data_IF_817804042321
#
_entry.id   IF_817804042321
#
_cell.length_a   1.000
_cell.length_b   1.000
_cell.length_c   1.000
_cell.angle_alpha   90.00
_cell.angle_beta   90.00
_cell.angle_gamma   90.00
#
_symmetry.space_group_name_H-M   'P 1'
#
loop_
_entity.id
_entity.type
_entity.pdbx_description
1 polymer ?
#
# COMPACT_ATOMS: atom_id res chain seq x y z
N UNK A 1 -30.96 -10.12 -2.17
CA UNK A 1 -30.94 -11.29 -2.14
C UNK A 1 -30.20 -11.63 -0.56
N UNK A 2 -31.06 -12.78 0.27
CA UNK A 2 -30.72 -13.34 1.34
C UNK A 2 -29.10 -13.12 1.40
N UNK A 3 -28.32 -13.12 2.67
CA UNK A 3 -27.41 -13.05 2.98
C UNK A 3 -26.87 -14.90 3.33
N UNK A 4 -27.53 -15.59 3.31
CA UNK A 4 -27.61 -17.25 2.77
C UNK A 4 -27.93 -17.66 1.56
N UNK A 5 -28.83 -16.86 0.74
CA UNK A 5 -28.49 -17.25 -0.48
C UNK A 5 -27.35 -17.46 -0.75
N UNK A 6 -26.41 -16.08 -0.46
CA UNK A 6 -25.21 -15.82 -1.61
C UNK A 6 -24.31 -16.75 -1.17
N UNK A 7 -24.44 -17.16 0.25
CA UNK A 7 -23.49 -17.85 1.16
C UNK A 7 -23.63 -19.23 0.28
N UNK A 8 -24.47 -19.59 0.28
CA UNK A 8 -25.01 -20.92 -0.71
C UNK A 8 -24.49 -21.05 -2.06
N UNK A 9 -24.44 -19.83 -3.16
CA UNK A 9 -24.16 -19.31 -4.15
C UNK A 9 -22.66 -19.79 -3.95
N UNK A 10 -21.73 -19.15 -2.89
CA UNK A 10 -20.22 -19.09 -3.12
C UNK A 10 -20.09 -20.21 -2.55
N UNK A 11 -20.33 -21.05 -1.90
CA UNK A 11 -19.89 -22.35 -1.05
C UNK A 11 -20.19 -23.55 -2.61
N UNK A 12 -21.49 -23.33 -3.45
CA UNK A 12 -21.03 -24.77 -4.26
C UNK A 12 -20.69 -23.53 -5.58
N UNK A 13 -19.82 -22.92 -5.75
CA UNK A 13 -19.36 -22.21 -7.05
C UNK A 13 -18.19 -22.76 -7.64
N UNK A 14 -17.86 -23.57 -8.28
CA UNK A 14 -16.86 -23.82 -8.81
C UNK A 14 -15.53 -23.02 -8.85
N UNK A 15 -15.57 -21.86 -8.91
CA UNK A 15 -14.55 -20.33 -9.01
C UNK A 15 -13.63 -20.78 -7.75
N UNK A 16 -14.47 -21.05 -6.57
CA UNK A 16 -13.71 -21.75 -5.35
C UNK A 16 -12.88 -23.39 -5.62
N UNK A 17 -11.39 -22.88 -4.59
CA UNK A 17 -10.75 -24.46 -4.09
C UNK A 17 -11.58 -25.09 -3.13
N UNK A 18 -11.03 -26.11 -2.67
CA UNK A 18 -11.50 -26.94 -1.75
C UNK A 18 -10.95 -26.42 -0.71
N UNK A 19 -9.97 -25.85 -0.26
CA UNK A 19 -9.61 -24.78 0.66
C UNK A 19 -11.16 -23.47 1.21
N UNK A 20 -10.83 -22.73 -0.06
CA UNK A 20 -12.08 -22.04 -0.06
C UNK A 20 -13.30 -22.51 0.74
N UNK A 21 -13.45 -23.43 0.37
CA UNK A 21 -14.78 -24.24 0.45
C UNK A 21 -15.02 -24.62 2.02
N UNK A 22 -13.73 -25.42 2.12
CA UNK A 22 -13.55 -25.30 3.73
C UNK A 22 -13.70 -24.73 4.66
N UNK A 23 -12.97 -23.43 4.12
CA UNK A 23 -13.12 -22.35 4.99
C UNK A 23 -14.49 -21.99 5.35
N UNK A 24 -15.33 -21.87 4.35
CA UNK A 24 -16.99 -21.33 4.41
C UNK A 24 -17.54 -22.58 5.11
N UNK A 25 -17.33 -23.80 4.94
CA UNK A 25 -17.90 -24.91 5.88
C UNK A 25 -18.04 -24.94 7.19
N UNK A 26 -16.44 -24.28 8.12
CA UNK A 26 -16.19 -24.12 9.26
C UNK A 26 -16.97 -22.94 9.77
N UNK A 27 -17.72 -22.38 9.00
CA UNK A 27 -18.51 -21.50 9.81
C UNK A 27 -20.03 -21.72 9.46
N UNK A 28 -20.24 -22.95 9.23
CA UNK A 28 -21.75 -23.11 8.69
C UNK A 28 -22.73 -23.02 9.52
N UNK A 29 -22.11 -22.81 10.97
CA UNK A 29 -23.28 -23.13 11.81
C UNK A 29 -23.33 -21.52 12.81
N UNK A 30 -22.55 -21.03 12.36
CA UNK A 30 -22.48 -19.23 12.86
C UNK A 30 -22.64 -18.32 12.14
N UNK A 31 -24.40 -17.88 11.88
CA UNK A 31 -25.30 -17.11 11.18
C UNK A 31 -24.53 -15.56 11.35
N UNK A 32 -24.21 -15.43 12.63
CA UNK A 32 -23.68 -13.88 12.28
C UNK A 32 -21.86 -13.70 11.51
N UNK A 33 -21.26 -14.90 11.61
CA UNK A 33 -20.21 -14.95 10.86
C UNK A 33 -20.50 -15.12 9.39
N UNK A 34 -21.76 -15.62 9.25
CA UNK A 34 -22.07 -15.71 7.87
C UNK A 34 -22.66 -14.34 7.47
N UNK A 35 -23.44 -13.80 8.20
CA UNK A 35 -24.04 -12.31 8.00
C UNK A 35 -23.18 -11.81 7.80
N UNK A 36 -22.40 -11.38 8.47
CA UNK A 36 -21.02 -10.66 8.47
C UNK A 36 -20.47 -10.59 7.24
N UNK A 37 -20.11 -11.91 6.31
CA UNK A 37 -19.05 -12.11 5.23
C UNK A 37 -20.18 -12.32 4.23
N UNK A 38 -21.38 -11.69 4.44
CA UNK A 38 -22.38 -11.85 3.08
C UNK A 38 -23.94 -10.99 2.98
N UNK A 39 -23.54 -9.82 3.79
CA UNK A 39 -24.74 -9.47 3.96
C UNK A 39 -24.53 -8.46 2.61
N UNK A 40 -23.86 -7.72 2.06
CA UNK A 40 -23.43 -6.96 0.94
C UNK A 40 -21.84 -7.17 0.34
N UNK A 41 -21.80 -6.95 -0.79
CA UNK A 41 -20.58 -6.20 -1.46
C UNK A 41 -19.18 -5.48 -0.94
N UNK A 42 -18.22 -5.91 -0.52
CA UNK A 42 -17.30 -5.00 -0.31
C UNK A 42 -17.47 -3.26 -0.97
N UNK A 43 -17.41 -2.39 -0.24
CA UNK A 43 -17.65 -1.40 -1.06
C UNK A 43 -16.60 -0.85 -1.32
N UNK A 44 -16.72 -0.13 -2.91
CA UNK A 44 -15.50 0.58 -3.57
C UNK A 44 -15.51 2.49 -3.52
N UNK A 45 -14.78 2.93 -2.88
CA UNK A 45 -14.67 4.07 -2.25
C UNK A 45 -13.40 5.06 -3.05
N UNK A 46 -13.40 6.23 -2.47
CA UNK A 46 -11.83 7.23 -3.44
C UNK A 46 -10.73 6.58 -2.78
N UNK A 47 -10.74 6.18 -1.49
CA UNK A 47 -10.05 5.47 -0.81
C UNK A 47 -9.65 3.59 -1.52
N UNK A 48 -10.15 3.45 -2.40
CA UNK A 48 -10.70 2.12 -2.69
C UNK A 48 -11.18 1.28 -2.04
N UNK A 49 -10.71 -0.45 -2.42
CA UNK A 49 -11.57 -1.35 -1.03
C UNK A 49 -10.71 -1.24 -0.16
N UNK A 50 -10.94 -1.87 1.15
CA UNK A 50 -10.87 -2.37 2.67
C UNK A 50 -11.37 -2.93 3.69
N UNK A 51 -10.70 -4.10 4.07
CA UNK A 51 -11.58 -5.03 4.11
C UNK A 51 -10.50 -5.70 5.46
N UNK A 52 -10.93 -7.04 6.16
CA UNK A 52 -10.44 -7.84 6.79
C UNK A 52 -10.67 -9.30 5.50
N UNK A 53 -9.44 -9.82 5.80
CA UNK A 53 -9.72 -11.06 4.32
C UNK A 53 -9.84 -12.25 5.40
N UNK A 54 -11.07 -12.83 4.55
CA UNK A 54 -11.59 -14.70 4.54
C UNK A 54 -12.01 -14.55 3.15
N UNK A 55 -12.55 -15.69 3.18
CA UNK A 55 -13.54 -16.05 2.34
C UNK A 55 -14.94 -15.52 2.38
N UNK A 56 -15.13 -14.58 1.70
CA UNK A 56 -17.01 -14.12 1.91
C UNK A 56 -16.89 -12.49 0.71
N UNK A 57 -18.05 -12.53 0.48
CA UNK A 57 -18.42 -11.13 -0.59
C UNK A 57 -18.19 -9.76 0.29
N UNK A 58 -18.21 -9.50 1.22
CA UNK A 58 -17.82 -8.27 2.36
C UNK A 58 -16.32 -8.12 2.36
N UNK A 59 -15.46 -9.38 2.36
CA UNK A 59 -14.22 -9.46 2.70
C UNK A 59 -12.71 -9.24 1.27
N UNK A 60 -11.84 -9.08 2.15
CA UNK A 60 -10.81 -8.79 0.85
C UNK A 60 -10.61 -10.38 1.08
N UNK A 61 -10.29 -10.98 -0.59
CA UNK A 61 -10.02 -12.02 -1.36
C UNK A 61 -9.93 -12.05 -2.52
N UNK A 62 -9.57 -13.29 -3.00
CA UNK A 62 -9.05 -13.37 -4.45
C UNK A 62 -10.20 -12.91 -5.39
N UNK A 63 -11.22 -13.23 -4.92
CA UNK A 63 -12.32 -13.28 -5.99
C UNK A 63 -13.18 -11.32 -5.83
N UNK A 64 -12.78 -11.25 -4.88
CA UNK A 64 -13.32 -9.70 -4.83
C UNK A 64 -11.82 -8.72 -5.76
N UNK A 65 -10.92 -8.89 -5.05
CA UNK A 65 -10.19 -8.19 -5.74
C UNK A 65 -9.79 -8.71 -7.93
N UNK A 66 -10.50 -9.55 -7.88
CA UNK A 66 -10.40 -10.04 -9.28
C UNK A 66 -11.91 -9.56 -9.45
N UNK A 67 -12.68 -9.23 -9.02
CA UNK A 67 -13.93 -8.40 -9.46
C UNK A 67 -13.64 -6.88 -9.61
N UNK A 68 -13.09 -6.38 -8.42
CA UNK A 68 -12.33 -4.65 -8.61
C UNK A 68 -11.65 -4.81 -9.90
N UNK A 69 -11.16 -5.22 -10.03
CA UNK A 69 -9.78 -5.28 -11.28
C UNK A 69 -10.82 -5.12 -12.47
N UNK A 70 -11.34 -6.22 -12.76
CA UNK A 70 -12.39 -6.25 -13.99
C UNK A 70 -13.32 -5.19 -14.68
N UNK A 71 -13.93 -4.47 -12.97
CA UNK A 71 -14.68 -3.39 -13.10
C UNK A 71 -13.66 -1.83 -13.45
N UNK A 72 -12.61 -2.11 -12.47
CA UNK A 72 -11.52 -1.12 -13.26
C UNK A 72 -11.38 -0.87 -14.78
N UNK A 73 -11.00 -2.27 -15.53
CA UNK A 73 -10.58 -2.64 -16.71
C UNK A 73 -11.44 -1.67 -17.64
N UNK A 74 -12.78 -2.49 -17.01
CA UNK A 74 -13.89 -1.93 -17.90
C UNK A 74 -14.15 0.01 -17.97
N UNK A 75 -13.70 0.72 -17.12
CA UNK A 75 -13.60 1.75 -16.82
C UNK A 75 -11.89 2.43 -17.39
N UNK A 76 -10.78 1.75 -17.46
CA UNK A 76 -9.83 2.06 -18.31
C UNK A 76 -10.06 1.57 -19.86
N UNK A 77 -10.97 0.66 -20.41
CA UNK A 77 -11.08 0.31 -21.63
C UNK A 77 -12.32 1.57 -22.47
N UNK A 78 -12.87 1.96 -21.45
CA UNK A 78 -14.16 3.04 -22.29
C UNK A 78 -12.94 4.54 -22.07
N UNK A 79 -12.21 4.90 -21.93
CA UNK A 79 -11.19 6.08 -22.20
C UNK A 79 -10.49 5.92 -23.14
N UNK A 80 -10.71 5.01 -23.90
CA UNK A 80 -10.28 4.39 -25.08
C UNK A 80 -9.55 3.37 -25.52
N UNK A 81 -8.45 3.38 -26.75
CA UNK A 81 -7.37 2.52 -27.14
C UNK A 81 -6.17 3.45 -26.49
N UNK A 82 -5.53 4.39 -26.71
CA UNK A 82 -4.80 5.18 -25.76
C UNK A 82 -4.30 4.57 -24.50
N UNK A 83 -5.69 4.62 -23.58
CA UNK A 83 -5.70 4.45 -22.15
C UNK A 83 -5.28 2.92 -21.73
N UNK A 84 -5.95 2.44 -22.56
CA UNK A 84 -5.20 0.31 -22.43
C UNK A 84 -4.13 0.42 -22.95
N UNK A 85 -3.45 0.62 -23.90
CA UNK A 85 -1.90 1.09 -24.18
C UNK A 85 -1.15 1.89 -23.25
N UNK A 86 -1.33 2.16 -22.58
CA UNK A 86 -0.62 3.34 -21.50
C UNK A 86 -0.65 2.37 -20.54
N UNK A 87 -1.84 1.49 -20.26
CA UNK A 87 -1.48 0.54 -18.97
C UNK A 87 -1.53 1.20 -17.49
N UNK A 88 -1.23 -0.35 -16.18
CA UNK A 88 -0.79 0.58 -14.92
C UNK A 88 0.09 0.26 -14.59
N UNK A 89 0.67 0.81 -13.64
CA UNK A 89 1.14 0.21 -12.45
C UNK A 89 0.34 -0.66 -11.40
N UNK A 90 1.20 -1.49 -10.78
CA UNK A 90 0.65 -2.19 -10.08
C UNK A 90 2.02 -2.49 -8.68
N UNK A 91 1.49 -2.50 -7.71
CA UNK A 91 2.22 -2.55 -6.22
C UNK A 91 1.58 -3.61 -5.19
N UNK A 92 2.32 -3.61 -4.31
CA UNK A 92 1.96 -4.62 -2.93
C UNK A 92 2.52 -3.82 -1.38
N UNK A 93 1.77 -3.85 -0.69
CA UNK A 93 3.10 -3.62 1.03
C UNK A 93 3.36 -5.29 1.62
N UNK A 94 4.14 -5.22 2.41
CA UNK A 94 4.21 -6.40 3.32
C UNK A 94 2.95 -7.33 3.84
N UNK A 95 2.16 -7.05 3.35
CA UNK A 95 0.58 -7.68 4.56
C UNK A 95 0.15 -9.02 3.86
N UNK A 96 -0.02 -10.01 4.29
CA UNK A 96 -0.21 -11.49 3.95
C UNK A 96 -0.84 -11.26 2.92
N UNK A 97 -1.23 -12.21 1.86
CA UNK A 97 -1.61 -11.75 0.30
C UNK A 97 -1.27 -11.14 -0.31
N UNK A 98 -1.05 -9.70 -0.16
CA UNK A 98 -0.83 -8.38 -1.17
C UNK A 98 -0.08 -8.69 -2.18
N UNK A 99 1.24 -9.73 -2.28
CA UNK A 99 1.82 -9.88 -3.82
C UNK A 99 0.72 -11.06 -4.42
N UNK A 100 0.50 -11.64 -3.83
CA UNK A 100 -1.10 -12.51 -4.45
C UNK A 100 -1.97 -11.88 -5.30
N UNK A 101 -2.43 -10.54 -4.80
CA UNK A 101 -3.56 -9.96 -5.16
C UNK A 101 -2.95 -9.01 -5.85
N UNK A 102 -1.99 -8.60 -5.41
CA UNK A 102 -1.36 -7.59 -7.12
C UNK A 102 -1.01 -8.57 -8.20
N UNK A 103 -0.44 -9.82 -8.50
CA UNK A 103 -0.28 -10.81 -9.18
C UNK A 103 -1.64 -10.75 -9.90
N UNK A 104 -2.99 -10.83 -9.35
CA UNK A 104 -4.42 -11.25 -9.70
C UNK A 104 -4.28 -10.22 -10.37
N UNK A 105 -4.07 -8.57 -9.97
CA UNK A 105 -4.45 -7.42 -10.59
C UNK A 105 -4.10 -7.71 -11.73
N UNK A 106 -2.47 -7.76 -11.65
CA UNK A 106 -1.94 -8.04 -13.16
C UNK A 106 -2.63 -9.07 -14.30
N UNK A 107 -2.93 -10.20 -13.61
CA UNK A 107 -3.26 -11.37 -14.37
C UNK A 107 -4.92 -11.03 -15.46
N UNK A 108 -5.35 -10.05 -14.44
CA UNK A 108 -7.10 -9.46 -14.91
C UNK A 108 -6.97 -8.48 -16.02
N UNK A 109 -6.19 -7.40 -15.99
CA UNK A 109 -5.41 -6.29 -16.56
C UNK A 109 -5.11 -6.95 -18.02
N UNK A 110 -3.72 -7.80 -17.60
CA UNK A 110 -3.80 -8.26 -19.04
C UNK A 110 -4.64 -9.41 -19.88
N UNK A 111 -5.29 -9.92 -19.40
CA UNK A 111 -6.64 -10.78 -19.44
C UNK A 111 -7.83 -9.78 -20.37
N UNK A 112 -7.02 -8.57 -20.25
CA UNK A 112 -8.36 -7.23 -20.99
C UNK A 112 -7.54 -6.69 -21.83
N UNK A 113 -6.70 -7.30 -22.17
CA UNK A 113 -5.39 -6.21 -23.06
C UNK A 113 -4.26 -5.47 -22.19
N UNK A 114 -4.88 -4.62 -21.09
CA UNK A 114 -3.86 -3.42 -20.95
C UNK A 114 -2.70 -4.14 -20.46
N UNK A 115 -2.02 -3.16 -20.74
CA UNK A 115 -0.59 -3.40 -20.38
C UNK A 115 -0.27 -3.13 -18.74
N UNK A 116 0.87 -3.64 -18.15
CA UNK A 116 1.33 -3.87 -16.91
C UNK A 116 2.59 -3.61 -16.55
N UNK A 117 2.37 -2.83 -15.58
CA UNK A 117 4.15 -2.51 -14.90
C UNK A 117 3.84 -3.29 -13.55
N UNK A 118 4.22 -4.28 -12.98
CA UNK A 118 4.17 -4.91 -11.98
C UNK A 118 5.84 -4.48 -11.21
N UNK A 119 5.54 -4.13 -9.68
CA UNK A 119 6.67 -4.14 -9.16
C UNK A 119 7.41 -5.68 -8.64
N UNK A 120 8.71 -6.07 -8.70
CA UNK A 120 9.27 -6.75 -8.53
C UNK A 120 9.17 -8.04 -7.06
N UNK A 121 8.93 -6.38 -5.91
CA UNK A 121 8.67 -6.85 -4.68
C UNK A 121 7.99 -5.79 -4.08
N UNK A 122 7.24 -5.63 -3.06
CA UNK A 122 7.02 -5.10 -2.48
C UNK A 122 7.96 -3.24 -2.26
N UNK A 123 7.05 -1.95 -2.78
CA UNK A 123 7.17 -0.78 -2.80
C UNK A 123 6.53 0.08 -1.87
N UNK A 124 7.23 0.92 -2.05
CA UNK A 124 5.94 2.31 -0.79
C UNK A 124 5.29 2.75 -1.85
N UNK A 125 3.89 3.15 -1.06
CA UNK A 125 2.74 3.88 -1.81
C UNK A 125 3.21 4.98 -3.11
N UNK A 126 4.08 6.25 -2.40
CA UNK A 126 4.25 7.14 -2.87
C UNK A 126 5.37 6.48 -4.39
N UNK A 127 6.09 5.53 -4.19
CA UNK A 127 6.59 5.51 -5.59
C UNK A 127 5.50 4.36 -6.28
N UNK A 128 4.60 4.21 -6.32
CA UNK A 128 3.61 3.56 -7.33
C UNK A 128 2.92 4.80 -8.29
N UNK A 129 2.90 5.96 -7.17
CA UNK A 129 2.66 7.18 -7.52
C UNK A 129 3.86 8.06 -8.45
N UNK A 130 4.91 7.75 -8.22
CA UNK A 130 6.23 8.21 -8.93
C UNK A 130 6.00 7.65 -10.58
N UNK A 131 5.81 5.78 -10.21
CA UNK A 131 5.77 4.89 -11.36
C UNK A 131 4.41 5.49 -12.53
N UNK A 132 3.39 5.63 -12.11
CA UNK A 132 2.46 6.34 -13.05
C UNK A 132 3.03 7.29 -13.89
N UNK A 133 3.20 8.52 -13.45
CA UNK A 133 3.73 9.65 -13.74
C UNK A 133 4.80 9.03 -14.90
N UNK A 134 5.91 8.69 -14.05
CA UNK A 134 7.13 8.70 -14.77
C UNK A 134 7.24 7.50 -16.14
N UNK A 135 6.23 6.75 -15.65
CA UNK A 135 5.64 5.58 -17.12
C UNK A 135 4.98 6.15 -17.83
N UNK A 136 3.78 7.46 -17.61
CA UNK A 136 2.91 7.32 -18.35
C UNK A 136 1.80 7.00 -18.15
N UNK A 137 1.74 5.35 -17.25
CA UNK A 137 0.60 4.48 -16.59
C UNK A 137 -0.90 5.70 -17.02
N UNK A 138 -1.80 5.13 -17.38
CA UNK A 138 -3.53 5.80 -17.37
C UNK A 138 -3.66 5.31 -15.86
N UNK A 139 -3.38 4.51 -15.18
CA UNK A 139 -3.23 4.39 -13.51
C UNK A 139 -2.59 3.78 -12.96
N UNK A 140 -2.90 3.54 -11.87
CA UNK A 140 -2.03 2.54 -10.15
C UNK A 140 -2.86 2.22 -9.70
N UNK A 141 -2.40 1.23 -8.99
CA UNK A 141 -3.49 0.10 -8.08
C UNK A 141 -2.17 -0.57 -6.76
N UNK A 142 -2.36 -0.05 -5.75
CA UNK A 142 -1.46 -0.29 -4.29
C UNK A 142 -2.33 -1.32 -3.78
N UNK A 143 -1.99 -2.47 -3.55
CA UNK A 143 -2.51 -3.49 -2.93
C UNK A 143 -2.27 -3.39 -1.36
N UNK A 144 -2.49 -2.59 -0.31
CA UNK A 144 -2.07 -2.55 1.41
C UNK A 144 -3.40 -1.90 1.54
N UNK A 145 -3.60 -1.92 2.92
CA UNK A 145 -4.30 -1.22 3.99
C UNK A 145 -3.86 -0.21 4.90
N UNK A 146 -2.82 -0.01 4.59
CA UNK A 146 -1.86 1.12 5.16
C UNK A 146 -1.46 1.41 6.80
N UNK A 147 -1.79 1.23 7.64
CA UNK A 147 -1.47 1.10 9.14
C UNK A 147 -2.65 0.45 9.68
N UNK A 148 -3.70 -0.41 9.00
CA UNK A 148 -4.43 -1.16 9.47
C UNK A 148 -4.10 -2.12 10.27
N UNK A 149 -4.74 -3.34 10.82
CA UNK A 149 -4.09 -4.27 11.98
C UNK A 149 -3.78 -5.58 11.12
N UNK A 150 -2.65 -6.47 10.74
CA UNK A 150 -2.64 -8.06 10.39
C UNK A 150 -3.83 -8.45 9.15
N UNK A 151 -4.68 -8.33 9.95
CA UNK A 151 -6.29 -9.07 9.43
C UNK A 151 -6.53 -8.25 8.32
N UNK A 152 -6.21 -6.95 7.70
CA UNK A 152 -6.70 -6.49 7.29
C UNK A 152 -6.14 -6.35 5.76
N UNK A 153 -6.55 -6.15 4.26
CA UNK A 153 -5.47 -5.81 3.37
C UNK A 153 -6.45 -4.87 2.79
N UNK A 154 -6.22 -4.43 1.58
CA UNK A 154 -7.01 -3.32 0.52
C UNK A 154 -6.27 -3.18 -1.08
N UNK A 155 -7.09 -2.02 -1.59
CA UNK A 155 -6.75 -1.98 -2.86
C UNK A 155 -7.11 -0.70 -2.90
N UNK A 156 -6.10 0.37 -3.23
CA UNK A 156 -5.71 1.48 -3.99
C UNK A 156 -5.63 1.56 -5.13
N UNK A 157 -6.65 2.40 -5.76
CA UNK A 157 -6.15 2.82 -7.36
C UNK A 157 -6.34 4.24 -7.33
N UNK A 158 -4.78 4.53 -8.64
CA UNK A 158 -4.29 5.84 -8.44
C UNK A 158 -4.54 6.36 -9.94
N UNK A 159 -4.92 7.60 -10.47
CA UNK A 159 -4.99 8.01 -11.80
C UNK A 159 -3.71 8.30 -12.33
N UNK A 160 -4.32 8.99 -13.48
CA UNK A 160 -2.77 9.13 -14.34
C UNK A 160 -2.11 10.62 -14.02
N UNK A 161 -3.06 10.97 -13.18
CA UNK A 161 -1.46 12.23 -12.07
C UNK A 161 -0.59 11.69 -10.86
N UNK A 162 -1.16 10.56 -11.07
CA UNK A 162 -0.54 9.55 -9.45
C UNK A 162 -1.48 9.68 -7.92
N UNK A 163 -2.49 10.67 -8.02
CA UNK A 163 -3.21 10.76 -6.99
C UNK A 163 -4.47 9.77 -7.11
N UNK A 164 -4.79 9.45 -5.95
CA UNK A 164 -5.72 8.38 -5.36
C UNK A 164 -7.10 9.36 -6.20
N UNK A 165 -8.16 8.14 -6.03
CA UNK A 165 -9.12 8.22 -7.41
C UNK A 165 -9.85 9.33 -7.01
N UNK A 166 -10.39 10.18 -8.17
CA UNK A 166 -11.78 11.50 -8.04
C UNK A 166 -12.35 10.69 -7.68
N UNK A 167 -13.64 11.45 -7.43
CA UNK A 167 -14.99 10.77 -6.91
C UNK A 167 -15.43 10.21 -8.11
N UNK A 168 -15.56 11.08 -8.85
CA UNK A 168 -16.28 10.82 -10.32
C UNK A 168 -16.28 9.35 -11.22
N UNK A 169 -14.19 9.04 -11.15
CA UNK A 169 -13.74 7.30 -11.37
C UNK A 169 -14.05 6.52 -10.78
N UNK A 170 -14.03 6.44 -9.32
CA UNK A 170 -14.88 5.68 -8.16
C UNK A 170 -15.94 5.25 -8.21
N UNK A 171 -16.56 6.37 -8.57
CA UNK A 171 -18.34 6.30 -8.81
C UNK A 171 -18.22 4.75 -10.14
N UNK A 172 -17.49 5.68 -11.12
CA UNK A 172 -18.01 4.11 -12.16
C UNK A 172 -17.22 3.32 -12.12
N UNK A 173 -16.26 2.72 -11.12
CA UNK A 173 -15.65 1.57 -10.90
C UNK A 173 -16.71 0.90 -9.79
N UNK A 174 -17.54 1.44 -8.94
CA UNK A 174 -18.62 1.00 -8.59
C UNK A 174 -19.50 0.65 -9.09
N UNK A 175 -20.26 1.34 -9.96
CA UNK A 175 -21.33 0.95 -10.68
C UNK A 175 -21.22 -0.13 -11.98
N UNK A 176 -19.55 -0.46 -12.53
CA UNK A 176 -19.27 -1.35 -13.38
C UNK A 176 -19.37 -2.57 -12.35
N UNK A 177 -18.35 -2.79 -10.84
CA UNK A 177 -19.01 -3.84 -9.54
C UNK A 177 -20.22 -4.11 -9.98
N UNK A 178 -21.50 -3.30 -9.52
CA UNK A 178 -22.82 -3.93 -9.65
C UNK A 178 -23.67 -4.37 -11.00
N UNK A 179 -22.92 -4.29 -12.26
CA UNK A 179 -23.04 -4.78 -13.34
C UNK A 179 -22.58 -5.82 -13.79
N UNK A 180 -21.21 -6.35 -13.33
CA UNK A 180 -20.57 -7.37 -13.79
C UNK A 180 -20.75 -8.68 -12.12
N UNK A 181 -21.12 -9.70 -12.61
CA UNK A 181 -20.99 -11.66 -12.17
C UNK A 181 -19.39 -10.96 -11.65
N UNK A 182 -19.41 -11.33 -10.35
CA UNK A 182 -18.00 -11.23 -9.40
C UNK A 182 -17.07 -12.61 -9.77
N UNK A 183 -17.91 -13.88 -10.53
CA UNK A 183 -17.22 -14.73 -11.20
C UNK A 183 -17.41 -15.00 -12.34
N UNK A 184 -18.06 -14.65 -12.85
CA UNK A 184 -18.32 -15.12 -14.81
C UNK A 184 -17.96 -14.09 -15.43
N UNK A 185 -17.97 -12.59 -15.01
CA UNK A 185 -17.22 -11.55 -15.96
C UNK A 185 -15.39 -11.81 -15.73
N UNK A 186 -15.15 -11.89 -14.96
CA UNK A 186 -13.72 -12.07 -14.99
C UNK A 186 -12.83 -12.79 -16.21
N UNK A 187 -12.24 -11.89 -16.62
CA UNK A 187 -10.97 -12.11 -17.56
C UNK A 187 -9.50 -12.18 -17.19
N UNK A 188 -9.00 -13.02 -17.39
CA UNK A 188 -7.59 -13.05 -17.02
C UNK A 188 -6.66 -14.39 -17.87
N UNK A 189 -5.58 -13.82 -18.02
CA UNK A 189 -4.23 -14.19 -18.69
C UNK A 189 -3.46 -14.73 -17.85
N UNK A 190 -3.34 -16.20 -17.91
CA UNK A 190 -1.93 -16.54 -17.14
C UNK A 190 -1.12 -15.68 -16.75
N UNK A 191 -0.29 -16.18 -15.65
CA UNK A 191 0.88 -14.73 -15.37
C UNK A 191 2.13 -15.00 -16.41
N UNK A 192 2.40 -16.43 -16.85
CA UNK A 192 3.30 -16.66 -17.62
C UNK A 192 3.50 -16.74 -18.91
N UNK A 193 2.33 -16.54 -19.38
CA UNK A 193 2.10 -16.24 -20.51
C UNK A 193 2.15 -14.64 -20.74
N UNK A 194 1.18 -14.06 -19.67
CA UNK A 194 1.08 -12.59 -19.91
C UNK A 194 2.53 -11.85 -20.03
N UNK A 195 3.36 -12.67 -19.09
CA UNK A 195 4.81 -12.18 -18.74
C UNK A 195 5.34 -12.02 -20.30
N UNK A 196 5.24 -13.25 -21.03
CA UNK A 196 5.87 -13.55 -22.19
C UNK A 196 5.28 -13.02 -23.83
N UNK A 197 3.49 -12.35 -23.40
CA UNK A 197 3.30 -11.88 -24.73
C UNK A 197 4.08 -10.25 -23.99
N UNK A 198 4.24 -10.05 -23.19
CA UNK A 198 4.77 -8.03 -22.88
C UNK A 198 3.70 -7.69 -22.29
N UNK A 199 2.65 -8.36 -21.87
CA UNK A 199 1.54 -7.58 -21.09
C UNK A 199 2.02 -7.55 -19.40
N UNK A 200 2.49 -8.01 -19.52
CA UNK A 200 3.09 -7.88 -18.09
C UNK A 200 4.59 -7.69 -17.63
N UNK A 201 5.18 -6.48 -17.51
CA UNK A 201 6.55 -6.21 -17.57
C UNK A 201 6.96 -5.79 -16.12
N UNK A 202 8.33 -6.58 -15.89
CA UNK A 202 8.35 -6.27 -14.17
C UNK A 202 9.31 -5.15 -14.27
N UNK A 203 8.80 -3.83 -13.09
CA UNK A 203 10.09 -2.81 -12.24
C UNK A 203 10.53 -3.12 -11.44
N UNK A 204 11.61 -2.34 -10.89
CA UNK A 204 12.54 -2.67 -9.49
C UNK A 204 13.40 -1.59 -9.90
N UNK A 205 14.50 -1.95 -9.34
CA UNK A 205 15.94 -1.25 -8.99
C UNK A 205 15.89 -0.21 -9.73
N UNK A 206 15.68 -0.06 -11.10
CA UNK A 206 15.73 0.90 -11.79
C UNK A 206 14.65 2.36 -11.64
N UNK A 207 13.81 1.83 -11.15
CA UNK A 207 12.86 2.40 -10.98
C UNK A 207 12.85 3.21 -9.38
N UNK A 208 13.15 2.37 -8.42
CA UNK A 208 13.76 2.70 -7.26
C UNK A 208 14.89 4.23 -7.45
N UNK A 209 15.83 3.58 -8.65
CA UNK A 209 16.71 4.58 -8.28
C UNK A 209 16.16 6.12 -9.09
N UNK A 210 15.23 5.85 -9.85
CA UNK A 210 14.67 6.96 -10.45
C UNK A 210 14.04 7.70 -9.48
N UNK A 211 13.16 7.22 -8.61
CA UNK A 211 12.54 7.77 -7.74
C UNK A 211 13.12 8.51 -6.46
N UNK A 212 14.21 7.76 -6.69
CA UNK A 212 15.21 8.13 -4.90
C UNK A 212 15.59 9.57 -5.61
N UNK A 213 16.06 9.42 -6.69
CA UNK A 213 16.82 10.65 -7.61
C UNK A 213 16.14 11.63 -7.46
N UNK A 214 14.46 11.52 -8.04
CA UNK A 214 13.52 13.06 -7.68
C UNK A 214 13.67 13.08 -6.23
N UNK A 215 12.90 12.33 -5.42
CA UNK A 215 13.40 12.45 -4.00
C UNK A 215 14.91 13.44 -3.46
N UNK A 216 15.75 12.88 -3.66
CA UNK A 216 17.17 13.97 -3.71
C UNK A 216 16.94 15.41 -4.40
N UNK A 217 16.33 15.56 -4.94
CA UNK A 217 15.63 16.67 -5.78
C UNK A 217 14.92 17.44 -5.06
N UNK A 218 14.24 17.28 -4.43
CA UNK A 218 13.10 18.35 -3.54
C UNK A 218 14.05 18.57 -2.19
N UNK A 219 15.22 18.19 -1.97
CA UNK A 219 15.99 18.43 -0.69
C UNK A 219 16.77 20.43 -0.96
N UNK A 220 15.73 20.55 -0.04
CA UNK A 220 15.90 22.91 0.18
C UNK A 220 17.05 22.95 0.69
N UNK A 221 17.69 22.38 1.46
CA UNK A 221 19.31 22.93 2.59
C UNK A 221 20.05 21.63 2.88
N UNK A 222 21.05 21.42 1.57
CA UNK A 222 21.70 20.24 2.16
C UNK A 222 23.12 20.64 2.95
N UNK A 223 23.37 22.12 3.01
CA UNK A 223 24.37 22.81 3.93
C UNK A 223 23.97 22.49 5.63
N UNK A 224 22.41 22.42 5.74
CA UNK A 224 22.11 22.09 7.24
C UNK A 224 22.21 20.69 7.80
N UNK A 225 22.52 20.19 6.66
CA UNK A 225 22.67 18.28 6.97
C UNK A 225 24.19 18.49 7.42
N UNK A 226 25.09 18.61 6.23
CA UNK A 226 26.34 18.85 6.27
C UNK A 226 26.79 19.48 8.01
N UNK A 227 26.12 20.25 8.31
CA UNK A 227 26.52 20.86 9.64
C UNK A 227 26.48 20.30 10.80
N UNK A 228 25.54 19.07 10.50
CA UNK A 228 24.98 18.38 12.11
C UNK A 228 25.56 17.10 11.43
N UNK A 229 25.64 16.54 10.53
CA UNK A 229 26.11 14.98 9.82
C UNK A 229 26.96 14.12 10.70
N UNK A 230 27.56 14.72 11.29
CA UNK A 230 28.72 13.74 12.61
C UNK A 230 27.75 13.70 13.87
N UNK A 231 26.68 14.50 14.17
CA UNK A 231 26.67 14.56 15.42
C UNK A 231 25.31 14.22 15.79
N UNK A 232 24.16 14.39 14.54
CA UNK A 232 22.69 14.08 14.95
C UNK A 232 22.37 12.82 14.90
N UNK A 233 21.71 11.82 15.54
CA UNK A 233 21.44 10.89 16.04
C UNK A 233 19.85 10.30 15.06
N UNK A 234 19.68 9.41 14.58
CA UNK A 234 18.36 9.58 14.07
C UNK A 234 17.84 7.56 14.51
N UNK A 235 16.91 7.60 15.08
CA UNK A 235 16.58 6.13 15.18
C UNK A 235 15.43 5.93 14.01
N UNK A 236 15.01 4.75 13.35
CA UNK A 236 13.86 4.83 12.12
C UNK A 236 13.38 3.24 12.40
N UNK A 237 12.19 3.30 12.06
CA UNK A 237 11.58 2.13 12.29
C UNK A 237 10.34 2.52 11.28
N UNK A 238 10.26 1.39 10.27
CA UNK A 238 9.05 1.12 8.76
C UNK A 238 8.18 0.41 9.78
N UNK A 239 8.26 -0.21 10.87
CA UNK A 239 7.18 -1.26 11.31
C UNK A 239 7.10 -2.28 10.37
N UNK A 240 7.98 -2.98 9.87
CA UNK A 240 7.95 -4.26 9.14
C UNK A 240 7.62 -3.95 7.42
N UNK A 241 7.15 -2.58 7.38
CA UNK A 241 6.88 -1.96 6.13
C UNK A 241 7.91 -1.55 4.58
N UNK A 242 7.09 -1.61 4.21
CA UNK A 242 7.94 -0.96 2.88
C UNK A 242 8.46 -0.01 2.91
N UNK A 243 8.89 0.77 3.72
CA UNK A 243 9.71 1.95 4.38
C UNK A 243 11.24 1.56 4.45
N UNK A 244 11.38 0.32 5.11
CA UNK A 244 12.81 -0.82 5.06
C UNK A 244 13.98 -0.56 4.52
N UNK A 245 13.50 -0.01 3.05
CA UNK A 245 14.83 -0.18 2.11
C UNK A 245 14.89 1.13 1.66
N UNK A 246 13.87 1.54 0.99
CA UNK A 246 14.60 3.25 0.56
C UNK A 246 14.25 4.35 1.63
N UNK A 247 13.61 4.67 2.50
CA UNK A 247 13.59 5.66 3.39
C UNK A 247 15.46 5.42 3.90
N UNK A 248 15.80 4.42 4.49
CA UNK A 248 17.21 4.73 5.33
C UNK A 248 18.10 5.05 3.69
N UNK A 249 17.99 4.46 2.47
CA UNK A 249 18.70 4.72 1.51
C UNK A 249 18.55 6.59 0.84
N UNK A 250 17.34 7.02 1.11
CA UNK A 250 17.22 8.20 1.09
C UNK A 250 17.81 9.23 1.79
N UNK A 251 18.06 8.61 3.46
CA UNK A 251 18.51 9.53 4.23
C UNK A 251 19.93 9.20 4.40
N UNK A 252 20.47 8.13 3.75
CA UNK A 252 21.90 8.48 3.54
C UNK A 252 22.82 8.93 2.62
N UNK A 253 21.95 8.84 1.61
CA UNK A 253 22.22 9.68 -0.01
C UNK A 253 22.29 11.00 0.36
N UNK A 254 21.02 11.90 1.37
CA UNK A 254 21.09 13.17 1.89
C UNK A 254 22.40 13.71 2.65
N UNK A 255 22.80 12.58 3.18
CA UNK A 255 24.54 12.85 3.88
C UNK A 255 24.06 12.46 5.71
N UNK A 256 23.02 11.63 6.30
CA UNK A 256 23.09 11.42 7.23
C UNK A 256 23.57 10.39 7.60
N UNK A 257 25.00 10.22 8.77
CA UNK A 257 25.74 9.34 9.00
C UNK A 257 25.37 8.20 10.01
N UNK A 258 24.48 8.94 10.55
CA UNK A 258 23.37 8.25 12.22
C UNK A 258 22.31 7.63 12.05
N UNK A 259 22.30 7.09 10.93
CA UNK A 259 20.70 6.31 10.64
C UNK A 259 20.63 4.97 11.53
N UNK A 260 20.03 4.89 12.87
CA UNK A 260 19.88 3.79 13.33
C UNK A 260 18.47 2.84 13.30
N UNK A 261 18.63 1.72 12.64
CA UNK A 261 17.28 1.38 12.72
C UNK A 261 16.67 0.31 13.38
N UNK A 262 15.96 0.34 14.04
CA UNK A 262 15.48 -0.87 15.11
C UNK A 262 15.34 -2.43 14.57
N UNK A 263 16.14 -2.51 14.62
CA UNK A 263 16.27 -4.28 13.85
C UNK A 263 15.13 -5.18 13.48
N UNK A 264 14.40 -5.22 15.25
CA UNK A 264 13.23 -6.25 15.17
C UNK A 264 12.01 -5.82 14.05
N UNK A 265 11.77 -4.59 14.13
CA UNK A 265 10.98 -4.39 13.08
C UNK A 265 11.30 -3.87 11.63
N UNK A 266 13.03 -3.80 11.28
CA UNK A 266 13.42 -4.19 9.69
C UNK A 266 13.31 -5.27 9.50
N UNK A 267 12.85 -6.46 9.78
CA UNK A 267 12.65 -7.62 9.55
C UNK A 267 11.06 -7.77 8.92
N UNK A 268 10.26 -7.83 7.09
CA UNK A 268 9.40 -7.95 6.39
C UNK A 268 8.18 -9.10 7.08
N UNK A 269 7.50 -8.68 8.10
CA UNK A 269 6.36 -9.80 8.56
C UNK A 269 5.10 -8.67 8.62
N UNK A 270 3.80 -9.65 7.66
CA UNK A 270 2.65 -8.98 7.13
C UNK A 270 1.88 -9.56 8.54
N UNK A 271 2.55 -10.06 9.80
CA UNK A 271 1.56 -10.18 10.87
C UNK A 271 2.08 -8.81 12.16
N UNK A 272 2.93 -8.41 11.27
CA UNK A 272 3.56 -7.37 12.28
C UNK A 272 3.61 -7.28 13.68
N UNK A 273 4.43 -8.56 13.75
CA UNK A 273 4.50 -9.49 15.64
C UNK A 273 4.75 -8.21 16.51
N UNK A 274 5.32 -7.00 16.70
CA UNK A 274 5.97 -6.49 17.48
C UNK A 274 4.96 -5.13 17.92
N UNK A 275 3.85 -5.32 17.33
CA UNK A 275 2.86 -3.98 17.04
C UNK A 275 1.60 -4.45 17.08
N UNK A 276 0.32 -4.01 18.27
CA UNK A 276 -0.95 -4.22 18.05
C UNK A 276 -1.07 -3.66 16.64
N UNK A 277 -0.95 -2.52 16.26
CA UNK A 277 -1.55 -2.14 15.39
C UNK A 277 0.03 -1.13 14.57
N UNK A 278 0.66 -0.85 13.33
CA UNK A 278 1.86 -0.50 12.40
C UNK A 278 1.00 0.85 12.24
N UNK A 279 0.70 2.30 12.86
CA UNK A 279 -0.32 3.23 13.46
C UNK A 279 1.16 4.03 13.73
N UNK A 280 2.20 4.72 12.86
CA UNK A 280 2.89 5.60 13.52
C UNK A 280 2.45 6.64 14.46
N UNK A 281 1.10 6.75 14.01
CA UNK A 281 0.01 8.05 15.19
C UNK A 281 -0.14 7.69 16.43
N UNK A 282 0.19 6.32 17.06
CA UNK A 282 0.12 5.61 17.67
C UNK A 282 1.61 5.34 18.98
N UNK A 283 1.85 6.14 19.78
CA UNK A 283 3.12 6.27 20.62
C UNK A 283 3.31 4.85 20.80
N UNK A 284 2.15 4.14 21.19
CA UNK A 284 3.00 2.87 22.30
C UNK A 284 3.72 1.61 21.07
N UNK A 285 3.26 1.94 19.69
CA UNK A 285 3.99 1.25 18.43
C UNK A 285 5.72 1.81 18.90
N UNK A 286 5.96 2.89 19.22
CA UNK A 286 7.72 3.07 19.26
C UNK A 286 8.24 2.43 20.44
N UNK A 287 7.63 2.01 20.93
CA UNK A 287 8.54 1.38 22.48
C UNK A 287 10.26 0.94 22.12
N UNK A 288 10.29 0.07 20.99
CA UNK A 288 10.94 -0.65 20.24
C UNK A 288 12.15 0.64 20.06
N UNK A 289 11.97 1.84 19.24
CA UNK A 289 12.53 2.81 18.96
C UNK A 289 13.29 3.63 19.94
N UNK A 290 12.25 3.65 21.26
CA UNK A 290 12.59 4.83 22.29
C UNK A 290 13.66 3.96 23.23
N UNK A 291 13.51 3.05 23.09
CA UNK A 291 14.55 2.18 24.00
C UNK A 291 15.95 2.08 23.11
N UNK A 292 15.88 2.12 22.12
CA UNK A 292 17.16 2.48 21.17
C UNK A 292 17.65 3.66 21.31
N UNK A 293 16.48 4.94 21.04
CA UNK A 293 17.33 5.76 20.98
C UNK A 293 17.46 5.96 22.52
N UNK A 294 17.13 5.92 23.56
CA UNK A 294 17.52 5.82 24.57
C UNK A 294 19.12 5.41 24.56
N UNK A 295 19.08 4.23 24.32
CA UNK A 295 20.21 3.33 24.51
C UNK A 295 21.35 4.37 23.64
N UNK A 296 21.17 4.74 22.74
CA UNK A 296 21.98 5.03 21.73
C UNK A 296 22.28 6.60 21.98
N UNK A 297 21.19 7.19 22.71
CA UNK A 297 21.40 8.93 22.36
C UNK A 297 20.74 9.46 21.24
N UNK A 298 19.79 9.18 20.70
CA UNK A 298 19.58 9.77 19.53
C UNK A 298 18.91 10.93 20.18
N UNK A 299 18.78 11.86 18.76
CA UNK A 299 17.97 13.19 19.08
C UNK A 299 16.43 13.48 18.49
N UNK A 300 16.36 12.06 17.61
CA UNK A 300 14.94 12.27 16.35
C UNK A 300 14.88 10.77 16.54
N UNK A 301 13.33 10.08 16.42
CA UNK A 301 12.71 9.25 16.06
C UNK A 301 11.93 9.28 15.12
N UNK A 302 11.89 8.35 13.64
CA UNK A 302 11.09 8.23 12.78
C UNK A 302 10.80 6.84 12.32
N UNK A 303 8.96 7.06 12.61
CA UNK A 303 8.56 5.74 12.01
C UNK A 303 7.40 5.90 10.61
N UNK A 304 7.75 4.94 9.86
CA UNK A 304 6.60 5.31 8.75
C UNK A 304 5.79 3.84 8.89
N UNK A 305 4.45 3.89 8.40
CA UNK A 305 3.48 3.30 8.21
C UNK A 305 3.81 1.69 7.32
N UNK A 306 3.09 0.82 6.96
CA UNK A 306 3.28 -0.26 6.33
C UNK A 306 3.67 0.14 4.92
N UNK A 307 2.72 0.73 4.48
CA UNK A 307 3.43 1.94 3.02
C UNK A 307 3.61 2.91 2.57
N UNK A 308 4.16 3.34 3.70
CA UNK A 308 5.56 4.41 3.64
C UNK A 308 4.56 5.93 3.36
N UNK A 309 3.30 6.38 3.06
CA UNK A 309 2.83 7.40 2.91
C UNK A 309 2.36 8.13 3.79
N UNK A 310 2.98 7.48 5.50
CA UNK A 310 2.78 8.55 6.55
C UNK A 310 4.25 8.35 7.52
N UNK A 311 4.26 9.28 7.97
CA UNK A 311 5.35 9.26 9.08
C UNK A 311 4.85 9.79 10.57
N UNK A 312 5.05 9.42 11.78
CA UNK A 312 5.45 9.46 12.89
C UNK A 312 6.94 9.87 13.50
N UNK A 313 6.48 11.18 14.59
CA UNK A 313 7.05 11.72 14.64
C UNK A 313 8.25 11.87 16.42
N UNK A 314 8.98 11.24 16.82
CA UNK A 314 9.37 11.58 18.20
C UNK A 314 10.37 12.54 17.94
N UNK A 315 10.60 13.74 19.07
CA UNK A 315 11.69 14.45 19.41
C UNK A 315 12.08 14.11 21.48
N UNK A 316 13.48 14.07 21.37
CA UNK A 316 13.67 14.35 23.38
C UNK A 316 13.16 16.05 23.70
N UNK A 317 12.39 15.85 24.48
CA UNK A 317 11.90 17.12 25.22
C UNK A 317 13.25 17.20 26.68
N UNK A 318 12.93 18.37 27.18
CA UNK A 318 14.11 18.88 28.73
C UNK A 318 14.32 18.16 29.59
N UNK A 319 13.35 16.76 29.99
CA UNK A 319 13.54 16.04 30.69
C UNK A 319 14.41 14.67 30.07
N UNK A 320 14.37 14.75 28.93
CA UNK A 320 14.98 13.83 27.94
C UNK A 320 14.36 12.46 27.92
N UNK A 321 13.08 12.52 27.72
CA UNK A 321 11.90 12.19 27.37
C UNK A 321 11.48 12.09 25.74
N UNK A 322 11.30 10.59 25.13
CA UNK A 322 10.73 11.06 23.61
C UNK A 322 9.01 11.45 23.41
N UNK A 323 8.88 12.19 23.14
CA UNK A 323 7.57 12.54 22.64
C UNK A 323 7.00 13.03 21.44
N UNK A 324 6.04 12.52 21.51
CA UNK A 324 5.36 12.89 19.98
C UNK A 324 5.27 14.09 19.51
N UNK A 325 5.32 14.94 18.08
CA UNK A 325 4.80 15.90 17.52
C UNK A 325 3.47 15.18 16.46
N UNK A 326 2.72 15.90 16.76
CA UNK A 326 1.50 15.53 16.04
C UNK A 326 1.45 15.60 13.99
N UNK A 327 0.84 15.89 13.56
CA UNK A 327 0.49 16.14 12.20
C UNK A 327 0.08 17.53 11.89
N UNK A 328 -0.03 18.04 12.66
CA UNK A 328 -0.61 19.31 12.46
C UNK A 328 0.77 20.24 13.29
N UNK A 329 1.67 19.83 13.75
CA UNK A 329 2.66 20.82 14.96
C UNK A 329 4.01 20.60 13.38
N UNK A 330 3.83 19.38 13.42
CA UNK A 330 4.85 18.95 12.00
C UNK A 330 4.38 19.39 10.80
N UNK A 331 3.26 19.71 10.52
CA UNK A 331 2.69 20.77 9.16
C UNK A 331 3.46 22.33 9.49
N UNK A 332 3.20 22.93 10.97
CA UNK A 332 3.32 23.88 10.96
C UNK A 332 5.09 24.17 10.78
N UNK A 333 5.91 23.16 11.66
CA UNK A 333 7.38 23.54 11.82
C UNK A 333 7.65 23.12 9.79
N UNK A 334 6.84 22.30 9.18
CA UNK A 334 7.42 22.01 7.43
C UNK A 334 7.25 23.36 7.05
N UNK A 335 6.22 24.45 7.20
CA UNK A 335 5.86 25.31 7.13
C UNK A 335 7.00 26.72 7.17
N UNK A 336 7.18 26.59 8.25
CA UNK A 336 8.35 27.55 8.38
C UNK A 336 9.59 27.21 8.03
N UNK A 337 10.18 26.18 8.12
CA UNK A 337 11.42 25.65 7.42
C UNK A 337 11.29 25.59 5.79
N UNK A 338 10.32 25.61 5.24
CA UNK A 338 10.06 26.04 4.01
C UNK A 338 10.41 27.15 3.59
N UNK A 339 9.84 27.85 4.40
CA UNK A 339 10.07 29.79 4.46
C UNK A 339 11.14 30.46 4.59
N UNK A 340 11.84 29.58 5.97
CA UNK A 340 13.24 30.59 6.05
C UNK A 340 14.07 29.70 5.25
N UNK A 341 14.46 28.44 5.10
CA UNK A 341 14.92 27.64 4.01
C UNK A 341 15.13 28.86 2.48
N UNK A 342 13.71 28.65 1.97
CA UNK A 342 14.25 29.61 0.70
C UNK A 342 14.62 31.11 0.85
N UNK A 343 14.40 31.32 2.01
CA UNK A 343 14.97 32.46 2.21
C UNK A 343 16.29 32.67 2.01
N UNK A 344 17.40 31.61 2.70
CA UNK A 344 18.88 31.80 3.03
C UNK A 344 19.08 31.54 1.41
#
# INVERSE_FOLDING_TARGET
MAYRDVYEKWLNSPALSEAEKEELRSISGDEKEIESRFFAPLEFGTAGLRGTMCVGLHQMNIHVIRHATQAFAEVIKAEGPEAVERGVAVCYDCRNNSELFARETACVMAGNGIKVRLFDAMRPTPEVSFAVREYHCIAGVNVTASHNPKEYNGYKVYWQDGAQLPPHHASAIAAKMEELDLFDSIQRMDYDEAVKAGLITLMGEETDEKFLANVMGQVNDKAAVEKVADTFKMVYTPFHGTGYKLIPEALRRLGMKHVICVPEQMVIDGNFPTVVSPNPENPEGFYLAVDLAKKEGADFILGSDPDADRVGIMVRNDQGEYITISGNQTGVLLLDYLIGAKKR
#
